data_IF_146854406272
#
_entry.id   IF_146854406272
#
_cell.length_a   1.000
_cell.length_b   1.000
_cell.length_c   1.000
_cell.angle_alpha   90.00
_cell.angle_beta   90.00
_cell.angle_gamma   90.00
#
_symmetry.space_group_name_H-M   'P 1'
#
loop_
_entity.id
_entity.type
_entity.pdbx_description
1 polymer ?
#
# COMPACT_ATOMS: atom_id res chain seq x y z
N UNK A 1 6.84 -5.04 -19.07
CA UNK A 1 6.83 -3.96 -18.33
C UNK A 1 6.41 -4.34 -16.98
N UNK A 2 6.64 -5.40 -16.36
CA UNK A 2 5.73 -5.41 -14.57
C UNK A 2 6.16 -4.79 -13.90
N UNK A 3 7.28 -4.03 -13.51
CA UNK A 3 7.90 -3.25 -12.34
C UNK A 3 6.96 -1.73 -12.89
N UNK A 4 6.87 -1.61 -13.85
CA UNK A 4 6.34 -0.52 -14.45
C UNK A 4 4.84 -0.34 -13.55
N UNK A 5 4.07 -1.74 -14.15
CA UNK A 5 2.35 -1.47 -13.21
C UNK A 5 2.91 -1.42 -11.89
N UNK A 6 3.36 -2.04 -10.99
CA UNK A 6 3.73 -2.67 -9.79
C UNK A 6 4.19 -1.04 -8.89
N UNK A 7 5.04 -0.28 -10.09
CA UNK A 7 5.07 1.36 -9.71
C UNK A 7 4.04 2.07 -9.57
N UNK A 8 3.37 2.21 -10.42
CA UNK A 8 2.35 2.53 -11.19
C UNK A 8 1.15 2.34 -9.95
N UNK A 9 1.15 1.35 -9.41
CA UNK A 9 -0.22 0.93 -8.37
C UNK A 9 0.42 1.35 -6.82
N UNK A 10 1.51 0.89 -6.77
CA UNK A 10 2.14 1.38 -5.85
C UNK A 10 2.03 2.91 -5.06
N UNK A 11 2.53 4.00 -6.13
CA UNK A 11 2.34 5.58 -6.17
C UNK A 11 1.11 5.71 -6.08
N UNK A 12 -0.26 5.06 -6.80
CA UNK A 12 -1.20 5.64 -7.02
C UNK A 12 -2.18 5.14 -5.62
N UNK A 13 -2.24 4.18 -5.20
CA UNK A 13 -2.59 3.55 -3.50
C UNK A 13 -2.23 4.83 -2.33
N UNK A 14 -0.44 4.73 -2.24
CA UNK A 14 0.23 6.07 -1.36
C UNK A 14 -0.40 7.55 -1.43
N UNK A 15 -1.02 7.93 -2.94
CA UNK A 15 -0.95 9.31 -2.94
C UNK A 15 -2.55 9.33 -2.59
N UNK A 16 -3.48 8.05 -2.67
CA UNK A 16 -5.07 8.62 -2.43
C UNK A 16 -4.94 7.93 -0.61
N UNK A 17 -3.95 7.67 0.08
CA UNK A 17 -3.95 6.87 1.53
C UNK A 17 -3.74 8.46 1.91
N UNK A 18 -2.71 8.96 1.26
CA UNK A 18 -2.24 10.51 1.57
C UNK A 18 -3.62 11.52 1.45
N UNK A 19 -4.45 11.60 0.64
CA UNK A 19 -5.15 12.11 0.03
C UNK A 19 -6.25 11.91 1.11
N UNK A 20 -6.81 10.63 1.61
CA UNK A 20 -7.66 10.59 2.33
C UNK A 20 -7.47 10.67 3.83
N UNK A 21 -5.93 10.22 4.23
CA UNK A 21 -5.82 10.51 6.06
C UNK A 21 -5.06 11.65 6.72
N UNK A 22 -4.52 11.92 5.28
CA UNK A 22 -3.33 13.25 6.02
C UNK A 22 -2.98 14.57 5.69
N UNK A 23 -3.99 15.20 4.36
CA UNK A 23 -3.63 15.87 3.32
C UNK A 23 -4.58 17.31 3.87
N UNK A 24 -6.04 16.57 4.88
CA UNK A 24 -6.44 17.38 5.09
C UNK A 24 -7.53 17.74 4.73
N UNK A 25 -7.54 17.89 2.91
CA UNK A 25 -8.35 17.85 1.89
C UNK A 25 -9.50 17.41 1.65
N UNK A 26 -9.78 16.38 2.39
CA UNK A 26 -11.03 15.38 2.30
C UNK A 26 -11.42 14.93 3.86
N UNK A 27 -10.37 14.96 5.04
CA UNK A 27 -11.56 15.06 6.21
C UNK A 27 -10.06 16.33 6.99
N UNK A 28 -11.10 16.80 7.71
CA UNK A 28 -10.01 17.74 8.40
C UNK A 28 -9.52 17.45 9.91
N UNK A 29 -10.10 16.20 10.13
CA UNK A 29 -9.18 15.50 11.30
C UNK A 29 -8.44 14.25 10.49
N UNK A 30 -6.83 14.53 11.53
CA UNK A 30 -5.62 13.50 10.69
C UNK A 30 -6.24 12.21 11.58
N UNK A 31 -6.16 10.96 10.88
CA UNK A 31 -6.42 9.82 11.01
C UNK A 31 -5.17 9.43 12.31
N UNK A 32 -6.15 8.28 13.29
CA UNK A 32 -5.11 8.12 14.38
C UNK A 32 -4.00 7.04 13.91
N UNK A 33 -2.93 7.25 14.77
CA UNK A 33 -2.02 6.26 14.68
C UNK A 33 -2.09 4.64 14.18
N UNK A 34 -3.29 4.46 15.23
CA UNK A 34 -3.78 2.33 14.91
C UNK A 34 -4.05 2.79 13.74
N UNK A 35 -4.58 2.88 12.79
CA UNK A 35 -4.95 2.77 11.40
C UNK A 35 -3.48 2.69 10.76
N UNK A 36 -2.27 3.22 10.98
CA UNK A 36 -1.25 2.60 10.57
C UNK A 36 -0.63 1.19 10.98
N UNK A 37 -1.06 0.28 12.13
CA UNK A 37 -1.24 -1.28 12.41
C UNK A 37 -1.98 -1.65 10.97
N UNK A 38 -3.20 -1.54 11.08
CA UNK A 38 -3.99 -1.96 9.99
C UNK A 38 -3.44 -2.00 8.78
N UNK A 39 -3.04 -0.87 8.37
CA UNK A 39 -2.82 -0.57 7.00
C UNK A 39 -1.02 -1.42 6.49
N UNK A 40 -0.34 -1.66 7.73
CA UNK A 40 0.87 -2.68 7.96
C UNK A 40 0.20 -3.88 7.69
N UNK A 41 -0.67 -4.35 8.38
CA UNK A 41 -1.37 -6.02 8.01
C UNK A 41 -1.48 -6.27 7.04
N UNK A 42 -2.61 -4.87 6.55
CA UNK A 42 -2.77 -5.15 5.04
C UNK A 42 -1.80 -5.22 4.23
N UNK A 43 -0.66 -4.73 4.09
CA UNK A 43 0.37 -4.31 3.54
C UNK A 43 0.82 -6.41 3.46
N UNK A 44 1.13 -6.76 4.27
CA UNK A 44 2.20 -7.88 4.68
C UNK A 44 0.99 -8.59 4.11
N UNK A 45 -0.81 -9.06 4.22
CA UNK A 45 -1.32 -9.45 3.44
C UNK A 45 -1.14 -9.55 2.30
N UNK A 46 -1.23 -8.51 1.39
CA UNK A 46 -1.29 -8.69 -0.24
C UNK A 46 -0.23 -8.98 -0.67
N UNK A 47 1.49 -8.91 0.39
CA UNK A 47 2.64 -9.31 -0.23
C UNK A 47 2.51 -10.62 0.22
N UNK A 48 2.05 -11.69 0.92
CA UNK A 48 1.72 -12.76 0.70
C UNK A 48 0.75 -13.46 0.13
N UNK A 49 0.00 -12.48 -0.93
CA UNK A 49 -1.60 -12.98 -1.74
C UNK A 49 -0.04 -12.82 -3.16
N UNK A 50 0.68 -11.95 -3.27
CA UNK A 50 1.57 -11.62 -4.36
C UNK A 50 2.50 -12.60 -4.42
N UNK A 51 3.44 -13.40 -3.89
CA UNK A 51 4.20 -14.40 -3.11
C UNK A 51 3.23 -16.13 -4.11
N UNK A 52 1.82 -15.87 -3.07
CA UNK A 52 1.06 -16.95 -3.50
C UNK A 52 0.65 -17.37 -5.13
N UNK A 53 0.60 -15.95 -5.44
CA UNK A 53 0.45 -15.96 -7.05
C UNK A 53 1.65 -16.34 -7.86
N UNK A 54 2.93 -16.06 -7.30
CA UNK A 54 4.14 -16.75 -8.25
C UNK A 54 4.05 -17.88 -7.71
N UNK A 55 3.99 -18.57 -6.67
CA UNK A 55 3.84 -19.86 -6.08
C UNK A 55 3.23 -21.15 -7.01
N UNK A 56 1.46 -20.12 -6.82
CA UNK A 56 0.82 -21.11 -7.84
C UNK A 56 0.60 -20.76 -9.59
N UNK A 57 1.55 -20.24 -10.68
CA UNK A 57 1.86 -20.32 -11.63
C UNK A 57 0.55 -19.07 -12.55
N UNK A 58 -0.01 -17.96 -11.48
CA UNK A 58 0.18 -16.94 -12.14
C UNK A 58 0.47 -15.47 -11.73
N UNK A 59 1.95 -15.54 -12.07
CA UNK A 59 2.78 -14.59 -12.31
C UNK A 59 2.00 -13.10 -12.96
N UNK A 60 1.16 -12.98 -13.93
CA UNK A 60 0.70 -12.30 -14.43
C UNK A 60 -0.02 -10.84 -13.64
N UNK A 61 -0.24 -11.53 -12.29
CA UNK A 61 -1.24 -10.73 -11.33
C UNK A 61 -0.77 -10.37 -10.05
N UNK A 62 0.66 -11.22 -9.62
CA UNK A 62 1.41 -10.87 -8.70
C UNK A 62 2.30 -9.45 -8.66
N UNK A 63 2.19 -8.53 -10.11
CA UNK A 63 2.30 -6.96 -10.18
C UNK A 63 1.98 -6.38 -9.43
N UNK A 64 0.44 -6.37 -9.48
CA UNK A 64 -1.00 -5.72 -8.80
C UNK A 64 -0.75 -5.72 -7.14
N UNK A 65 -0.64 -6.68 -6.93
CA UNK A 65 -0.94 -7.13 -5.35
C UNK A 65 0.69 -6.54 -5.29
N UNK A 66 1.56 -7.20 -5.22
CA UNK A 66 3.00 -6.49 -4.63
C UNK A 66 2.96 -4.62 -4.85
N UNK A 67 2.21 -4.18 -5.97
CA UNK A 67 2.00 -2.98 -5.70
C UNK A 67 0.94 -2.16 -4.51
N UNK A 68 0.10 -2.70 -4.44
CA UNK A 68 -0.70 -2.87 -3.31
C UNK A 68 -0.03 -3.05 -1.93
N UNK A 69 0.45 -4.01 -1.54
CA UNK A 69 1.98 -4.25 -0.56
C UNK A 69 2.54 -3.07 -0.58
N UNK A 70 3.40 -2.53 -0.96
CA UNK A 70 4.22 -1.29 -1.09
C UNK A 70 3.43 -0.19 -0.67
N UNK A 71 2.63 -0.38 -1.53
CA UNK A 71 1.35 1.13 -1.45
C UNK A 71 1.57 1.61 0.06
N UNK A 72 0.69 0.70 0.28
CA UNK A 72 -0.09 0.18 1.59
C UNK A 72 0.94 0.39 2.62
N UNK A 73 1.94 -0.28 2.66
CA UNK A 73 3.03 -0.64 4.05
C UNK A 73 3.82 0.00 4.08
N UNK A 74 4.28 1.14 2.64
CA UNK A 74 5.45 2.19 2.52
C UNK A 74 4.47 3.28 3.47
N UNK A 75 3.57 3.55 3.11
CA UNK A 75 2.37 4.52 3.17
C UNK A 75 2.50 4.40 4.79
N UNK A 76 2.00 3.48 5.57
CA UNK A 76 1.99 3.10 6.63
C UNK A 76 3.08 2.93 7.74
N UNK A 77 4.19 3.19 7.11
CA UNK A 77 6.09 3.19 7.24
C UNK A 77 5.97 4.98 7.71
N UNK A 78 5.55 5.53 6.00
CA UNK A 78 5.53 7.03 6.43
C UNK A 78 5.03 7.69 7.24
N UNK A 79 3.59 7.34 7.59
CA UNK A 79 3.22 7.67 8.82
C UNK A 79 3.42 7.54 10.02
N UNK A 80 4.29 6.62 10.57
CA UNK A 80 5.35 6.30 11.68
C UNK A 80 6.07 6.98 11.55
N UNK A 81 6.96 8.32 10.62
CA UNK A 81 8.16 8.88 10.95
C UNK A 81 7.67 9.88 11.70
N UNK A 82 8.39 10.77 12.26
CA UNK A 82 7.57 12.05 12.86
C UNK A 82 7.79 13.32 12.28
N UNK A 83 7.58 13.19 11.04
CA UNK A 83 7.87 14.51 10.36
C UNK A 83 6.45 15.05 10.09
#
# INVERSE_FOLDING_TARGET
MPALRTAAVAVGIAALLWLRLDSGLVVAERAAPLVSLSLGALGVLFGVGAWAMRVGGYPERAPLLLGLAIGVAGYALVRLLPF
#
